data_IF_200636992481
#
_entry.id   IF_200636992481
#
_cell.length_a   1.000
_cell.length_b   1.000
_cell.length_c   1.000
_cell.angle_alpha   90.00
_cell.angle_beta   90.00
_cell.angle_gamma   90.00
#
_symmetry.space_group_name_H-M   'P 1'
#
loop_
_entity.id
_entity.type
_entity.pdbx_description
1 polymer ?
#
# COMPACT_ATOMS: atom_id res chain seq x y z
N UNK A 1 -16.74 -6.25 12.52
CA UNK A 1 -15.42 -5.30 11.36
C UNK A 1 -15.99 -6.13 10.03
N UNK A 2 -16.50 -4.58 8.93
CA UNK A 2 -17.64 -5.16 7.61
C UNK A 2 -16.22 -5.42 6.45
N UNK A 3 -16.10 -6.78 6.04
CA UNK A 3 -15.27 -6.87 4.81
C UNK A 3 -16.27 -5.95 3.97
N UNK A 4 -15.29 -5.44 3.39
CA UNK A 4 -15.94 -4.43 1.81
C UNK A 4 -15.38 -5.87 1.15
N UNK A 5 -17.09 -5.80 0.07
CA UNK A 5 -17.02 -7.08 -0.82
C UNK A 5 -15.97 -6.32 -2.20
N UNK A 6 -15.75 -4.79 -2.27
CA UNK A 6 -14.91 -4.25 -3.52
C UNK A 6 -13.86 -3.73 -3.26
N UNK A 7 -12.62 -4.35 -2.32
CA UNK A 7 -11.69 -3.24 -1.88
C UNK A 7 -10.37 -3.83 -2.96
N UNK A 8 -9.58 -2.39 -3.15
CA UNK A 8 -8.46 -2.58 -3.75
C UNK A 8 -7.40 -1.56 -2.99
N UNK A 9 -6.15 -1.79 -3.37
CA UNK A 9 -5.21 -0.83 -2.22
C UNK A 9 -5.30 0.46 -2.89
N UNK A 10 -5.02 0.53 -4.20
CA UNK A 10 -4.86 2.12 -5.16
C UNK A 10 -6.28 3.21 -4.46
N UNK A 11 -7.13 2.33 -3.84
CA UNK A 11 -8.61 3.13 -3.27
C UNK A 11 -8.58 4.02 -2.53
N UNK A 12 -8.99 4.91 -3.25
CA UNK A 12 -8.61 6.48 -2.79
C UNK A 12 -7.48 7.35 -2.59
N UNK A 13 -6.32 6.61 -3.57
CA UNK A 13 -4.89 7.25 -3.27
C UNK A 13 -4.73 8.34 -4.23
N UNK A 14 -5.84 7.85 -5.65
CA UNK A 14 -5.52 8.10 -7.21
C UNK A 14 -6.00 8.96 -7.24
N UNK A 15 -5.38 10.73 -7.62
CA UNK A 15 -6.29 11.66 -8.47
C UNK A 15 -5.20 11.64 -10.21
N UNK A 16 -6.41 12.66 -10.68
CA UNK A 16 -6.63 12.46 -12.14
C UNK A 16 -5.49 13.92 -12.58
N UNK A 17 -4.21 13.71 -13.19
CA UNK A 17 -3.50 14.93 -13.11
C UNK A 17 -4.04 15.73 -14.39
N UNK A 18 -5.40 15.71 -15.10
CA UNK A 18 -5.97 16.65 -16.05
C UNK A 18 -6.88 17.47 -15.71
N UNK A 19 -7.27 16.74 -14.47
CA UNK A 19 -8.65 17.58 -13.75
C UNK A 19 -8.69 17.88 -12.33
N UNK A 20 -7.59 17.07 -11.43
CA UNK A 20 -7.22 17.55 -9.99
C UNK A 20 -8.37 16.48 -9.36
N UNK A 21 -9.64 16.02 -9.84
CA UNK A 21 -10.28 15.20 -9.26
C UNK A 21 -9.89 13.88 -8.91
N UNK A 22 -10.96 13.24 -7.87
CA UNK A 22 -10.42 11.67 -7.37
C UNK A 22 -10.79 10.59 -8.30
N UNK A 23 -9.81 9.79 -8.15
CA UNK A 23 -9.87 8.68 -9.10
C UNK A 23 -10.84 7.14 -8.28
N UNK A 24 -11.92 6.56 -8.83
CA UNK A 24 -12.51 6.09 -7.93
C UNK A 24 -12.27 4.69 -8.16
N UNK A 25 -12.42 3.38 -7.69
CA UNK A 25 -12.29 1.90 -7.98
C UNK A 25 -13.67 1.56 -8.46
N UNK A 26 -14.31 1.38 -9.61
CA UNK A 26 -15.71 1.24 -9.87
C UNK A 26 -16.45 -0.42 -10.72
N UNK A 27 -17.46 -1.00 -10.72
CA UNK A 27 -17.30 -2.03 -10.84
C UNK A 27 -17.92 -1.60 -12.61
N UNK A 28 -17.58 -2.63 -13.72
CA UNK A 28 -18.16 -2.66 -14.73
C UNK A 28 -19.18 -3.29 -14.86
N UNK A 29 -20.30 -2.94 -15.83
CA UNK A 29 -21.71 -4.24 -16.08
C UNK A 29 -21.08 -4.98 -16.79
N UNK A 30 -20.95 -6.36 -17.12
CA UNK A 30 -20.68 -7.06 -18.29
C UNK A 30 -22.36 -7.44 -18.20
N UNK A 31 -22.24 -7.91 -19.97
CA UNK A 31 -23.29 -8.79 -20.46
C UNK A 31 -23.40 -9.99 -19.59
N UNK A 32 -22.40 -11.02 -19.33
CA UNK A 32 -22.45 -12.15 -19.16
C UNK A 32 -23.04 -12.24 -17.32
N UNK A 33 -23.16 -11.11 -16.53
CA UNK A 33 -22.87 -10.62 -14.82
C UNK A 33 -21.50 -10.94 -14.20
N UNK A 34 -20.70 -11.61 -15.03
CA UNK A 34 -19.43 -11.09 -14.47
C UNK A 34 -18.93 -9.86 -13.97
N UNK A 35 -18.17 -9.56 -12.74
CA UNK A 35 -17.97 -8.33 -12.13
C UNK A 35 -16.70 -8.08 -12.62
N UNK A 36 -16.11 -7.07 -13.60
CA UNK A 36 -14.80 -6.71 -13.93
C UNK A 36 -14.92 -5.13 -13.31
N UNK A 37 -13.76 -4.76 -12.96
CA UNK A 37 -13.65 -3.70 -12.27
C UNK A 37 -12.35 -2.57 -12.67
N UNK A 38 -12.94 -1.25 -12.92
CA UNK A 38 -12.36 -0.33 -13.84
C UNK A 38 -12.06 0.80 -12.69
N UNK A 39 -10.51 1.86 -12.61
CA UNK A 39 -10.63 3.20 -11.99
C UNK A 39 -11.33 4.30 -13.31
N UNK A 40 -11.97 4.89 -12.76
CA UNK A 40 -12.48 6.19 -13.40
C UNK A 40 -12.68 7.53 -12.43
N UNK A 41 -12.15 8.33 -13.23
CA UNK A 41 -12.24 10.21 -12.98
C UNK A 41 -13.65 10.55 -12.34
N UNK A 42 -13.77 11.07 -11.04
CA UNK A 42 -14.90 11.90 -10.71
C UNK A 42 -15.23 12.71 -11.66
N UNK A 43 -14.36 13.29 -12.52
CA UNK A 43 -14.85 14.58 -13.34
C UNK A 43 -15.44 14.25 -14.59
N UNK A 44 -15.26 12.99 -15.01
CA UNK A 44 -15.92 12.11 -15.98
C UNK A 44 -17.34 12.31 -15.70
N UNK A 45 -17.69 11.87 -14.51
CA UNK A 45 -19.34 11.41 -14.24
C UNK A 45 -19.90 13.37 -14.19
N UNK A 46 -19.00 13.93 -14.06
CA UNK A 46 -19.40 15.54 -14.17
C UNK A 46 -19.77 16.39 -15.55
N UNK A 47 -19.25 15.37 -16.68
CA UNK A 47 -18.67 15.83 -17.42
C UNK A 47 -17.56 16.81 -17.72
N UNK A 48 -17.15 16.85 -16.96
CA UNK A 48 -15.87 18.02 -16.79
C UNK A 48 -14.50 17.63 -17.28
N UNK A 49 -14.35 16.31 -17.45
CA UNK A 49 -13.12 15.20 -17.86
C UNK A 49 -13.23 14.24 -18.76
N UNK A 50 -12.36 14.12 -19.90
CA UNK A 50 -12.42 12.65 -20.88
C UNK A 50 -12.10 12.10 -20.44
N UNK A 51 -11.03 11.95 -18.95
CA UNK A 51 -10.19 10.45 -19.08
C UNK A 51 -10.82 9.58 -19.17
N UNK A 52 -10.52 8.08 -20.26
CA UNK A 52 -11.20 7.10 -20.15
C UNK A 52 -11.38 6.54 -19.24
N UNK A 53 -12.09 5.23 -19.29
CA UNK A 53 -11.87 4.14 -17.77
C UNK A 53 -10.92 3.68 -18.30
N UNK A 54 -10.03 3.26 -17.18
CA UNK A 54 -8.59 3.04 -16.69
C UNK A 54 -8.75 1.62 -15.97
N UNK A 55 -7.66 0.50 -17.24
CA UNK A 55 -7.66 -0.78 -16.74
C UNK A 55 -7.17 -0.77 -15.41
N UNK A 56 -7.45 -1.94 -14.02
CA UNK A 56 -6.53 -1.96 -13.00
C UNK A 56 -5.20 -2.41 -13.45
N UNK A 57 -4.96 -3.25 -13.93
CA UNK A 57 -3.42 -3.78 -14.17
C UNK A 57 -3.09 -2.66 -14.80
N UNK A 58 -3.17 -1.71 -15.66
CA UNK A 58 -2.18 -0.54 -16.14
C UNK A 58 -2.16 0.74 -15.09
N UNK A 59 -2.92 0.29 -14.34
CA UNK A 59 -2.83 1.52 -13.19
C UNK A 59 -1.86 0.96 -12.39
N UNK A 60 -2.08 -0.15 -11.40
CA UNK A 60 -0.78 -0.94 -10.77
C UNK A 60 0.59 -0.93 -11.44
N UNK A 61 0.87 -1.27 -12.78
CA UNK A 61 1.83 -0.99 -13.24
C UNK A 61 2.32 0.47 -12.90
N UNK A 62 1.63 1.20 -13.76
CA UNK A 62 2.04 2.60 -13.37
C UNK A 62 2.56 3.39 -12.13
N UNK A 63 1.52 3.03 -11.18
CA UNK A 63 2.23 3.20 -9.90
C UNK A 63 3.32 2.59 -9.48
N UNK A 64 3.38 1.22 -9.60
CA UNK A 64 4.81 0.48 -9.44
C UNK A 64 6.12 0.79 -10.25
N UNK A 65 5.89 1.56 -11.38
CA UNK A 65 6.76 1.92 -12.02
C UNK A 65 7.08 3.54 -11.22
N UNK A 66 6.14 4.51 -11.19
CA UNK A 66 6.34 5.31 -10.49
C UNK A 66 7.01 5.44 -9.18
N UNK A 67 6.92 4.48 -8.50
CA UNK A 67 7.28 4.20 -6.93
C UNK A 67 9.07 3.75 -6.72
N UNK A 68 9.58 2.49 -8.43
CA UNK A 68 10.54 3.17 -8.77
C UNK A 68 11.56 4.24 -8.45
N UNK A 69 11.02 5.20 -8.75
CA UNK A 69 11.51 6.05 -9.26
C UNK A 69 11.79 7.19 -7.77
N UNK A 70 10.65 6.70 -6.98
CA UNK A 70 10.96 7.37 -5.36
C UNK A 70 12.09 6.49 -4.86
N UNK A 71 12.81 7.45 -4.84
CA UNK A 71 14.46 6.70 -3.99
C UNK A 71 14.24 7.80 -2.23
N UNK A 72 14.25 7.27 -1.40
CA UNK A 72 15.02 8.25 0.17
C UNK A 72 16.47 8.70 0.03
N UNK A 73 16.25 9.69 0.58
CA UNK A 73 17.31 10.41 0.73
C UNK A 73 18.79 9.68 1.47
N UNK A 74 19.95 9.71 0.83
CA UNK A 74 20.93 8.82 1.52
C UNK A 74 20.79 9.03 3.20
N UNK A 75 20.92 10.01 3.51
CA UNK A 75 21.01 10.58 4.82
C UNK A 75 19.54 9.92 5.67
N UNK A 76 18.50 9.74 4.90
CA UNK A 76 17.36 8.94 5.91
C UNK A 76 17.56 7.68 5.77
N UNK A 77 18.19 7.40 4.53
CA UNK A 77 18.29 5.48 4.42
C UNK A 77 19.39 5.22 5.53
N UNK A 78 20.13 6.17 5.87
CA UNK A 78 21.44 5.29 6.64
C UNK A 78 20.13 5.26 8.25
N UNK A 79 19.79 6.38 8.82
CA UNK A 79 19.06 6.65 9.90
C UNK A 79 18.26 5.86 10.37
N UNK A 80 17.30 5.04 9.02
CA UNK A 80 16.51 4.00 8.99
C UNK A 80 17.04 2.94 9.33
N UNK A 81 18.48 2.35 8.57
CA UNK A 81 18.74 1.36 9.00
C UNK A 81 19.27 1.20 10.01
N UNK A 82 20.19 2.57 10.88
CA UNK A 82 20.75 2.50 12.23
C UNK A 82 19.52 1.99 13.22
N UNK A 83 18.63 2.60 13.18
CA UNK A 83 17.43 2.80 13.83
C UNK A 83 16.42 1.16 13.77
N UNK A 84 16.67 0.51 12.24
CA UNK A 84 15.92 -0.86 12.41
C UNK A 84 17.14 -1.70 12.46
N UNK A 85 18.29 -1.37 12.83
CA UNK A 85 19.19 -2.45 13.30
C UNK A 85 19.41 -2.64 15.09
N UNK A 86 19.01 -1.36 15.30
CA UNK A 86 19.17 -1.33 16.50
C UNK A 86 17.70 -1.76 17.50
N UNK A 87 17.08 -1.85 16.51
CA UNK A 87 15.46 -2.35 17.46
C UNK A 87 15.56 -4.43 16.92
N UNK A 88 16.64 -4.52 16.28
CA UNK A 88 16.89 -6.11 16.33
C UNK A 88 17.32 -6.02 16.91
N UNK A 89 18.38 -5.72 18.03
CA UNK A 89 19.42 -5.78 18.90
C UNK A 89 18.56 -5.59 20.16
N UNK A 90 17.84 -4.70 20.20
CA UNK A 90 17.07 -4.63 21.63
C UNK A 90 16.22 -5.46 21.66
N UNK A 91 15.45 -6.10 20.61
CA UNK A 91 14.70 -6.94 20.58
C UNK A 91 15.30 -8.69 20.94
N UNK A 92 16.49 -8.63 21.08
CA UNK A 92 17.54 -9.83 20.89
C UNK A 92 17.98 -10.13 22.23
N UNK A 93 18.06 -8.71 23.03
CA UNK A 93 18.78 -8.95 24.42
C UNK A 93 17.86 -9.32 25.33
N UNK A 94 16.32 -8.56 25.10
CA UNK A 94 15.54 -8.91 25.75
C UNK A 94 15.01 -10.55 25.63
N UNK A 95 14.93 -11.27 24.04
CA UNK A 95 15.48 -12.76 24.58
C UNK A 95 16.41 -13.04 25.26
N UNK A 96 17.86 -12.49 25.13
CA UNK A 96 18.60 -13.54 25.77
C UNK A 96 18.60 -13.77 27.01
N UNK A 97 17.75 -12.49 28.00
CA UNK A 97 17.92 -12.13 29.09
C UNK A 97 16.93 -13.30 29.48
N UNK A 98 15.48 -13.46 29.03
CA UNK A 98 14.60 -14.37 29.51
C UNK A 98 15.50 -16.09 29.43
N UNK A 99 16.06 -16.51 28.79
CA UNK A 99 16.72 -17.59 28.46
C UNK A 99 18.14 -17.88 29.48
N UNK A 100 18.75 -16.71 30.00
CA UNK A 100 19.44 -16.88 30.79
C UNK A 100 18.76 -17.01 32.52
N UNK A 101 17.49 -16.27 32.80
CA UNK A 101 17.18 -16.57 33.85
C UNK A 101 16.30 -18.09 34.19
N UNK A 102 15.77 -19.24 33.15
CA UNK A 102 15.50 -20.08 33.19
C UNK A 102 16.39 -21.48 33.25
N UNK A 103 17.51 -21.05 33.39
CA UNK A 103 18.59 -22.01 33.64
C UNK A 103 19.37 -21.90 34.79
N UNK A 104 18.84 -21.24 36.04
CA UNK A 104 18.73 -20.86 37.63
C UNK A 104 17.80 -21.42 38.37
N UNK A 105 16.56 -21.48 37.56
CA UNK A 105 15.86 -22.27 38.55
C UNK A 105 15.62 -23.83 38.51
N UNK A 106 16.91 -24.54 38.20
CA UNK A 106 16.98 -26.09 38.03
C UNK A 106 17.48 -26.82 38.71
N UNK A 107 18.34 -25.43 39.97
CA UNK A 107 19.50 -26.53 40.52
C UNK A 107 18.76 -25.80 42.25
N UNK A 108 17.60 -26.23 42.58
CA UNK A 108 17.03 -26.49 44.10
C UNK A 108 16.19 -27.40 44.35
#
# INVERSE_FOLDING_TARGET
>A
MRRRKHHHYLKGSLWCARCSSRVWYVPGKSHTGEQHFYFMCSGRQKHTCDLPYLKIAQVERAVEDNYTTITLSSDLRIRIAAAMRAAVTDSGTTDSLMRTHSRDSSQH
#
